data_IF_261902588416
#
_entry.id   IF_261902588416
#
_cell.length_a   1.000
_cell.length_b   1.000
_cell.length_c   1.000
_cell.angle_alpha   90.00
_cell.angle_beta   90.00
_cell.angle_gamma   90.00
#
_symmetry.space_group_name_H-M   'P 1'
#
loop_
_entity.id
_entity.type
_entity.pdbx_description
1 polymer ?
#
# COMPACT_ATOMS: atom_id res chain seq x y z
N UNK A 1 7.15 7.28 12.98
CA UNK A 1 6.90 6.16 12.54
C UNK A 1 5.82 7.48 11.55
N UNK A 2 5.36 7.17 10.55
CA UNK A 2 4.60 7.87 9.86
C UNK A 2 2.90 6.98 9.79
N UNK A 3 1.87 8.08 9.83
CA UNK A 3 0.45 7.10 10.04
C UNK A 3 0.08 7.30 8.11
N UNK A 4 0.32 6.54 7.70
CA UNK A 4 -0.39 6.33 6.60
C UNK A 4 -1.66 5.81 6.15
N UNK A 5 -2.69 6.94 5.34
CA UNK A 5 -3.80 6.59 4.93
C UNK A 5 -3.53 5.83 3.37
N UNK A 6 -4.53 4.76 3.09
CA UNK A 6 -4.24 4.11 1.60
C UNK A 6 -5.52 5.17 1.06
N UNK A 7 -5.67 6.00 0.06
CA UNK A 7 -6.25 6.74 -0.59
C UNK A 7 -6.21 6.17 -2.14
N UNK A 8 -5.82 5.52 -2.71
CA UNK A 8 -5.58 4.87 -4.25
C UNK A 8 -4.63 3.28 -4.03
N UNK A 9 -5.55 2.26 -5.14
CA UNK A 9 -4.67 1.18 -5.26
C UNK A 9 -4.22 0.99 -6.66
N UNK A 10 -3.06 1.38 -7.39
CA UNK A 10 -3.10 1.04 -8.87
C UNK A 10 -2.99 -0.83 -8.96
N UNK A 11 -2.09 -1.32 -8.48
CA UNK A 11 -2.17 -2.78 -8.12
C UNK A 11 -0.71 -3.35 -6.88
N UNK A 12 -1.18 -4.56 -6.72
CA UNK A 12 -0.09 -5.55 -5.79
C UNK A 12 0.45 -6.69 -6.12
N UNK A 13 1.93 -6.82 -6.00
CA UNK A 13 2.74 -7.37 -6.71
C UNK A 13 3.60 -8.29 -5.27
N UNK A 14 3.96 -9.10 -5.45
CA UNK A 14 4.97 -10.04 -4.82
C UNK A 14 6.64 -8.95 -4.69
N UNK A 15 6.76 -8.60 -3.46
CA UNK A 15 8.31 -8.17 -3.26
C UNK A 15 9.14 -8.72 -4.12
N UNK A 16 9.54 -8.17 -5.36
CA UNK A 16 10.71 -8.78 -6.07
C UNK A 16 12.32 -8.07 -5.60
N UNK A 17 11.82 -6.95 -5.04
CA UNK A 17 12.95 -6.18 -5.12
C UNK A 17 13.64 -5.07 -5.98
N UNK A 18 13.05 -5.51 -7.25
CA UNK A 18 12.87 -4.85 -8.06
C UNK A 18 12.81 -3.17 -8.58
N UNK A 19 13.62 -2.27 -8.99
CA UNK A 19 13.30 -1.20 -8.89
C UNK A 19 13.17 0.00 -7.59
N UNK A 20 13.68 -0.74 -6.90
CA UNK A 20 13.91 -0.29 -5.54
C UNK A 20 15.78 0.85 -5.20
N UNK A 21 15.61 1.70 -5.33
CA UNK A 21 17.00 2.54 -4.97
C UNK A 21 17.57 2.46 -3.66
N UNK A 22 17.14 1.26 -2.67
CA UNK A 22 17.47 0.93 -1.34
C UNK A 22 17.32 -0.48 -1.40
N UNK A 23 18.15 -0.99 -0.07
CA UNK A 23 18.73 -2.80 0.01
C UNK A 23 17.07 -2.87 0.76
N UNK A 24 16.22 -3.30 0.56
CA UNK A 24 15.20 -3.98 1.34
C UNK A 24 15.07 -5.56 2.04
N UNK A 25 15.37 -5.85 3.24
CA UNK A 25 15.08 -6.66 3.28
C UNK A 25 14.64 -7.37 4.30
N UNK A 26 13.37 -7.74 4.02
CA UNK A 26 11.89 -7.39 5.01
C UNK A 26 12.31 -9.37 6.21
N UNK A 27 11.83 -9.48 7.41
CA UNK A 27 11.89 -10.33 7.97
C UNK A 27 11.25 -11.29 7.56
N UNK A 28 9.76 -10.89 7.17
CA UNK A 28 9.31 -11.75 6.57
C UNK A 28 8.75 -11.23 5.11
N UNK A 29 8.11 -12.61 4.55
CA UNK A 29 8.09 -12.00 3.13
C UNK A 29 6.27 -10.97 2.77
N UNK A 30 6.67 -10.09 2.23
CA UNK A 30 6.22 -8.79 1.88
C UNK A 30 5.12 -8.56 0.19
N UNK A 31 4.12 -7.98 0.22
CA UNK A 31 3.77 -7.71 -0.50
C UNK A 31 3.95 -6.42 -0.81
N UNK A 32 4.20 -5.81 -2.31
CA UNK A 32 4.65 -4.51 -2.47
C UNK A 32 3.12 -3.88 -3.31
N UNK A 33 2.14 -2.86 -2.48
CA UNK A 33 0.88 -2.48 -2.92
C UNK A 33 1.35 -0.92 -3.72
N UNK A 34 1.23 -0.59 -5.01
CA UNK A 34 1.72 0.40 -5.33
C UNK A 34 0.37 1.19 -5.48
N UNK A 35 0.38 2.47 -5.24
CA UNK A 35 -0.83 3.44 -4.82
C UNK A 35 -0.76 4.84 -4.42
N UNK A 36 -1.99 5.40 -3.93
CA UNK A 36 -1.64 6.86 -3.74
C UNK A 36 -1.80 6.68 -2.27
N UNK A 37 -0.75 6.85 -1.30
CA UNK A 37 -0.53 7.50 0.26
C UNK A 37 -0.85 8.45 0.73
N UNK A 38 -1.97 8.61 1.93
CA UNK A 38 -2.12 10.16 2.43
C UNK A 38 -1.09 9.94 3.74
N UNK A 39 -0.09 10.81 3.81
CA UNK A 39 0.92 10.61 4.99
C UNK A 39 -0.44 12.10 6.23
N UNK A 40 -0.93 11.33 7.30
CA UNK A 40 -1.71 12.15 7.93
C UNK A 40 -0.89 13.19 8.99
N UNK A 41 0.20 13.49 8.89
CA UNK A 41 0.89 14.09 9.77
C UNK A 41 1.32 15.67 8.60
N UNK A 42 1.57 15.37 7.39
CA UNK A 42 1.58 16.28 6.17
C UNK A 42 0.91 16.94 5.39
N UNK A 43 -0.78 15.96 5.50
CA UNK A 43 -1.81 15.84 4.83
C UNK A 43 -1.55 15.85 3.51
N UNK A 44 -0.15 15.33 3.20
CA UNK A 44 0.00 15.16 1.29
C UNK A 44 -0.28 14.00 1.08
N UNK A 45 -1.14 13.88 -0.07
CA UNK A 45 -1.43 12.87 -0.80
C UNK A 45 -0.50 12.53 -1.86
N UNK A 46 0.41 11.16 -2.28
CA UNK A 46 1.37 11.23 -3.46
C UNK A 46 1.56 9.56 -3.58
N UNK A 47 2.39 9.23 -4.69
CA UNK A 47 1.93 8.07 -5.23
C UNK A 47 3.57 7.82 -4.40
N UNK A 48 3.12 6.58 -3.80
CA UNK A 48 3.71 5.72 -2.64
C UNK A 48 3.65 4.03 -3.21
N UNK A 49 4.75 3.53 -2.35
CA UNK A 49 4.71 2.27 -1.90
C UNK A 49 4.83 1.66 -0.80
N UNK A 50 4.06 0.41 -0.32
CA UNK A 50 3.78 0.58 0.91
C UNK A 50 3.95 -1.22 0.98
N UNK A 51 5.05 -1.32 1.82
CA UNK A 51 4.92 -2.90 1.98
C UNK A 51 4.35 -3.52 3.28
N UNK A 52 3.73 -4.60 2.29
CA UNK A 52 2.69 -5.06 4.02
C UNK A 52 2.55 -6.69 3.57
N UNK A 53 2.14 -7.33 4.86
CA UNK A 53 2.07 -8.92 4.93
C UNK A 53 0.94 -9.42 3.73
N UNK A 54 0.24 -10.53 3.63
CA UNK A 54 -0.77 -10.85 3.29
C UNK A 54 -1.93 -10.35 3.98
N UNK A 55 -1.39 -10.88 5.54
CA UNK A 55 -2.60 -10.77 6.88
C UNK A 55 -2.87 -9.14 6.59
N UNK A 56 -1.67 -8.41 6.75
CA UNK A 56 -2.02 -6.79 6.66
C UNK A 56 -3.10 -6.23 5.42
N UNK A 57 -2.40 -6.98 4.28
CA UNK A 57 -3.60 -6.73 2.89
C UNK A 57 -5.05 -7.15 3.41
N UNK A 58 -4.71 -7.98 3.72
CA UNK A 58 -6.69 -8.61 4.25
C UNK A 58 -7.39 -7.69 5.28
N UNK A 59 -6.78 -7.53 5.97
CA UNK A 59 -6.69 -6.38 6.95
C UNK A 59 -7.22 -4.62 6.85
N UNK A 60 -6.26 -4.42 6.08
CA UNK A 60 -6.69 -2.95 4.93
C UNK A 60 -8.19 -3.33 3.65
N UNK A 61 -8.60 -4.70 3.40
CA UNK A 61 -9.31 -4.56 2.44
C UNK A 61 -10.76 -5.20 3.20
N UNK A 62 -10.43 -5.98 3.94
CA UNK A 62 -11.75 -6.71 4.27
C UNK A 62 -12.84 -5.82 5.26
N UNK A 63 -14.01 -6.63 4.26
CA UNK A 63 -15.42 -5.52 4.39
C UNK A 63 -15.30 -4.50 3.63
N UNK A 64 -14.60 -4.06 2.71
CA UNK A 64 -14.57 -2.81 2.62
C UNK A 64 -15.21 -2.81 0.73
N UNK A 65 -15.40 -4.24 0.11
CA UNK A 65 -15.76 -4.25 -1.71
C UNK A 65 -15.30 -4.58 -2.52
N UNK A 66 -13.66 -4.10 -2.33
CA UNK A 66 -12.85 -4.37 -2.89
C UNK A 66 -12.57 -5.49 -3.69
N UNK A 67 -12.80 -5.70 -4.93
CA UNK A 67 -12.31 -7.02 -5.76
C UNK A 67 -10.93 -6.89 -6.64
N UNK A 68 -10.10 -7.77 -6.23
CA UNK A 68 -8.67 -7.44 -7.23
C UNK A 68 -9.21 -8.89 -7.88
N UNK A 69 -8.19 -8.46 -9.05
CA UNK A 69 -8.04 -9.66 -10.23
C UNK A 69 -6.66 -9.53 -10.61
N UNK A 70 -6.39 -10.92 -10.70
CA UNK A 70 -5.06 -11.19 -11.16
C UNK A 70 -4.43 -10.51 -12.74
N UNK A 71 -3.85 -9.92 -12.72
CA UNK A 71 -3.32 -9.53 -14.24
C UNK A 71 -1.77 -9.90 -14.70
N UNK A 72 -1.52 -10.05 -15.07
CA UNK A 72 0.00 -10.32 -15.80
C UNK A 72 0.75 -10.28 -13.95
N UNK A 73 0.94 -11.11 -13.09
CA UNK A 73 1.15 -11.35 -11.66
C UNK A 73 1.36 -10.30 -10.96
N UNK A 74 0.16 -9.58 -11.57
CA UNK A 74 -0.14 -8.01 -10.60
C UNK A 74 -1.61 -8.32 -10.04
N UNK A 75 -1.92 -7.81 -8.32
CA UNK A 75 -3.30 -7.43 -8.39
C UNK A 75 -3.46 -6.83 -8.69
N UNK A 76 -4.77 -6.14 -9.42
CA UNK A 76 -5.41 -4.80 -9.27
C UNK A 76 -6.97 -5.04 -9.15
N UNK A 77 -7.73 -4.18 -8.69
CA UNK A 77 -8.81 -3.43 -8.79
C UNK A 77 -9.40 -3.78 -10.03
N UNK A 78 -10.58 -4.99 -10.11
CA UNK A 78 -11.72 -5.18 -10.99
C UNK A 78 -11.82 -3.74 -11.70
N UNK A 79 -12.55 -3.26 -10.78
CA UNK A 79 -13.08 -1.92 -11.03
C UNK A 79 -12.27 -0.68 -10.59
N UNK A 80 -12.57 0.44 -10.97
CA UNK A 80 -11.82 1.92 -10.83
C UNK A 80 -12.47 2.19 -9.02
N UNK A 81 -11.99 2.36 -7.84
CA UNK A 81 -12.47 2.40 -6.61
C UNK A 81 -13.42 3.23 -6.67
N UNK A 82 -14.71 3.15 -6.10
CA UNK A 82 -15.87 4.18 -5.91
C UNK A 82 -15.08 5.12 -4.41
N UNK A 83 -15.93 6.31 -4.68
CA UNK A 83 -15.74 6.98 -3.21
C UNK A 83 -16.10 6.51 -2.14
N UNK A 84 -16.93 5.44 -2.09
CA UNK A 84 -17.30 5.09 -0.66
C UNK A 84 -15.96 4.08 -0.58
N UNK A 85 -15.64 3.03 -1.62
CA UNK A 85 -14.47 2.09 -1.03
C UNK A 85 -13.23 3.14 -0.25
N UNK A 86 -12.67 4.11 -1.35
CA UNK A 86 -11.75 4.88 -1.34
C UNK A 86 -12.15 5.14 0.18
N UNK A 87 -13.07 6.15 0.57
CA UNK A 87 -13.03 6.24 2.06
C UNK A 87 -13.02 5.03 3.46
N UNK A 88 -13.44 3.94 3.09
CA UNK A 88 -13.67 2.93 3.60
C UNK A 88 -12.01 2.39 3.84
N UNK A 89 -11.24 2.56 2.40
CA UNK A 89 -10.16 2.09 2.68
C UNK A 89 -8.83 2.91 3.67
N UNK A 90 -9.35 4.33 3.13
CA UNK A 90 -8.35 5.27 3.96
C UNK A 90 -9.02 5.95 5.14
N UNK A 91 -10.00 5.15 5.86
CA UNK A 91 -10.02 5.17 7.28
C UNK A 91 -9.30 3.92 8.12
N UNK A 92 -8.45 3.10 7.53
CA UNK A 92 -7.62 2.06 8.10
C UNK A 92 -6.31 3.00 8.65
N UNK A 93 -5.89 2.87 9.54
CA UNK A 93 -4.72 3.48 9.97
C UNK A 93 -3.26 2.38 9.91
N UNK A 94 -2.39 3.02 9.20
CA UNK A 94 -1.10 2.45 9.13
C UNK A 94 -0.06 2.96 9.60
N UNK A 95 0.28 2.40 10.80
CA UNK A 95 1.25 2.65 11.10
C UNK A 95 2.60 2.28 10.55
N UNK A 96 3.66 3.02 10.05
CA UNK A 96 4.54 2.68 9.02
C UNK A 96 5.54 3.19 9.06
N UNK A 97 7.31 2.93 8.77
CA UNK A 97 8.47 2.93 8.48
C UNK A 97 8.85 3.14 7.28
N UNK A 98 9.36 4.91 7.01
CA UNK A 98 9.70 5.34 5.52
C UNK A 98 11.44 4.46 5.29
N UNK A 99 11.23 3.71 4.20
CA UNK A 99 12.28 3.08 3.93
C UNK A 99 13.69 3.94 2.96
N UNK A 100 12.78 4.86 2.05
CA UNK A 100 13.47 5.41 1.12
C UNK A 100 12.23 5.64 0.08
N UNK A 101 13.12 6.03 -1.15
CA UNK A 101 12.56 6.59 -2.74
C UNK A 101 12.70 5.25 -3.62
N UNK A 102 11.89 5.08 -4.46
CA UNK A 102 11.98 4.35 -5.51
C UNK A 102 11.42 4.97 -7.25
N UNK A 103 12.49 6.03 -6.86
CA UNK A 103 11.92 7.00 -8.15
C UNK A 103 11.21 8.36 -7.76
N UNK A 104 9.93 8.53 -8.19
CA UNK A 104 9.21 9.45 -7.42
C UNK A 104 8.38 8.43 -6.73
N UNK A 105 8.48 7.67 -6.10
CA UNK A 105 7.83 6.57 -5.00
C UNK A 105 8.02 6.97 -3.63
N UNK A 106 7.51 7.57 -2.44
CA UNK A 106 7.58 7.26 -1.55
C UNK A 106 7.70 5.56 -0.75
N UNK A 107 8.64 4.86 -0.60
CA UNK A 107 8.60 3.74 -0.10
C UNK A 107 8.09 3.89 1.69
N UNK A 108 7.06 2.70 2.18
CA UNK A 108 7.19 2.45 3.11
C UNK A 108 6.76 1.01 3.46
N UNK A 109 7.08 0.83 4.88
CA UNK A 109 7.11 -0.56 5.55
C UNK A 109 5.99 -0.21 6.24
N UNK A 110 4.51 -1.00 6.34
CA UNK A 110 3.80 -1.58 7.47
C UNK A 110 3.76 -2.48 8.50
N UNK A 111 3.99 -1.18 9.73
CA UNK A 111 4.71 -1.99 11.08
C UNK A 111 3.45 -2.71 11.67
N UNK A 112 2.10 -1.86 11.72
CA UNK A 112 0.75 -1.85 12.58
C UNK A 112 -0.08 -1.64 11.63
N UNK A 113 -1.45 -2.13 11.71
CA UNK A 113 -3.01 -1.83 11.05
C UNK A 113 -3.98 -1.69 12.02
N UNK A 114 -4.35 -0.75 12.26
CA UNK A 114 -5.82 -0.76 12.94
C UNK A 114 -7.11 -0.44 12.38
#
# INVERSE_FOLDING_TARGET
MAEIHITGINYIEINSQEGLEFKYKPEVPKLKLVGTLLNAESEDEEDGVLFLTQKQLNQVLTNKDVDLKLVDDRWTPSKPLTKEQVKKVGLVDVDAEYLGAAGEFKCYEAVKIS
#
